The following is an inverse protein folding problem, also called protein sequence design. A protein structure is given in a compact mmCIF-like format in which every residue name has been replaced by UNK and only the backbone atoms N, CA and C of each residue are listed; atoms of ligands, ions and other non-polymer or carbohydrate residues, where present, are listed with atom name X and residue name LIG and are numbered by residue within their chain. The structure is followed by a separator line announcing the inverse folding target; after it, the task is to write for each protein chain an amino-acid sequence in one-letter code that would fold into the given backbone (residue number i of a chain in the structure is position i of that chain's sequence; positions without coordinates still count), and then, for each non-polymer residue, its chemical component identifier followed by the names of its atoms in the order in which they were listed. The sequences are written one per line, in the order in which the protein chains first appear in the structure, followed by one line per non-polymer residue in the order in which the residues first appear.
data_IF_890201837677
#
_entry.id   IF_890201837677
#
_cell.length_a   1.000
_cell.length_b   1.000
_cell.length_c   1.000
_cell.angle_alpha   90.00
_cell.angle_beta   90.00
_cell.angle_gamma   90.00
#
_symmetry.space_group_name_H-M   'P 1'
#
loop_
_entity.id
_entity.type
_entity.pdbx_description
1 polymer ?
#
# COMPACT_ATOMS: atom_id res chain seq x y z
N UNK A 1 -2.62 -30.71 -14.43
CA UNK A 1 -1.62 -30.25 -14.28
C UNK A 1 -2.11 -29.98 -12.74
N UNK A 2 -1.15 -30.40 -11.42
CA UNK A 2 -1.24 -30.48 -10.23
C UNK A 2 -0.07 -29.31 -9.64
N UNK A 3 -0.53 -28.62 -9.01
CA UNK A 3 0.53 -27.88 -8.47
C UNK A 3 1.29 -28.25 -7.52
N UNK A 4 2.91 -27.93 -7.89
CA UNK A 4 4.02 -28.57 -7.03
C UNK A 4 4.45 -27.41 -5.89
N UNK A 5 4.29 -27.93 -4.42
CA UNK A 5 4.71 -27.04 -3.43
C UNK A 5 5.91 -26.25 -3.74
N UNK A 6 6.15 -25.14 -3.63
CA UNK A 6 7.48 -24.02 -4.32
C UNK A 6 8.60 -24.07 -2.89
N UNK A 7 8.13 -24.94 -1.69
CA UNK A 7 9.36 -25.02 -0.77
C UNK A 7 10.00 -26.45 -0.66
N UNK A 8 8.94 -27.49 -1.24
CA UNK A 8 9.64 -29.23 -0.82
C UNK A 8 8.97 -29.69 -2.10
N UNK A 9 8.72 -29.38 -2.88
CA UNK A 9 7.99 -30.14 -4.06
C UNK A 9 6.87 -31.39 -4.06
N UNK A 10 6.62 -31.20 -2.88
CA UNK A 10 5.36 -32.28 -2.62
C UNK A 10 4.07 -31.70 -3.35
N UNK A 11 3.04 -33.09 -4.29
CA UNK A 11 1.85 -32.83 -4.63
C UNK A 11 1.04 -32.57 -3.40
N UNK A 12 -0.55 -31.79 -4.17
CA UNK A 12 -1.39 -31.95 -2.79
C UNK A 12 -1.09 -30.53 -2.05
N UNK A 13 -1.61 -29.09 -2.77
CA UNK A 13 -1.34 -28.37 -1.86
C UNK A 13 -3.12 -27.81 -1.92
N UNK A 14 -3.30 -27.69 -0.83
CA UNK A 14 -4.83 -26.95 -0.46
C UNK A 14 -5.19 -25.80 -0.70
N UNK A 15 -6.26 -25.72 -1.45
CA UNK A 15 -6.32 -24.03 -2.21
C UNK A 15 -7.91 -23.62 -1.73
N UNK A 16 -7.73 -23.06 -0.30
CA UNK A 16 -8.85 -22.64 0.09
C UNK A 16 -9.64 -21.31 -0.59
N UNK A 17 -10.85 -20.33 -0.59
CA UNK A 17 -11.12 -19.72 -0.73
C UNK A 17 -12.27 -19.00 -0.41
N UNK A 18 -12.17 -17.83 0.15
CA UNK A 18 -13.11 -17.08 1.18
C UNK A 18 -13.19 -15.75 0.22
N UNK A 19 -14.66 -15.31 0.25
CA UNK A 19 -14.83 -13.71 -0.07
C UNK A 19 -15.46 -13.40 1.07
N UNK A 20 -14.91 -12.17 1.28
CA UNK A 20 -15.09 -10.77 2.32
C UNK A 20 -15.43 -9.27 1.88
N UNK A 21 -16.77 -8.58 2.12
CA UNK A 21 -16.61 -7.50 2.41
C UNK A 21 -15.73 -6.19 3.30
N UNK A 22 -15.26 -5.65 2.84
CA UNK A 22 -14.18 -4.54 3.65
C UNK A 22 -14.67 -3.04 3.27
N UNK A 23 -14.35 -2.91 4.30
CA UNK A 23 -14.66 -1.11 4.23
C UNK A 23 -13.68 -0.84 3.12
N UNK A 24 -14.19 0.50 1.98
CA UNK A 24 -13.59 0.98 1.18
C UNK A 24 -13.18 -0.02 -0.18
N UNK A 25 -12.51 -1.05 0.24
CA UNK A 25 -12.54 -1.89 -1.00
C UNK A 25 -13.60 -2.85 -1.61
N UNK A 26 -14.85 -2.68 -0.99
CA UNK A 26 -15.95 -3.51 -1.30
C UNK A 26 -15.75 -4.75 -1.13
N UNK A 27 -15.80 -5.89 -1.89
CA UNK A 27 -16.09 -7.66 -2.09
C UNK A 27 -14.35 -7.36 -2.93
N UNK A 28 -14.01 -8.32 -1.76
CA UNK A 28 -12.72 -8.99 -2.20
C UNK A 28 -12.79 -10.66 -1.90
N UNK A 29 -11.60 -11.18 -2.59
CA UNK A 29 -11.46 -12.63 -2.58
C UNK A 29 -9.93 -13.02 -2.11
N UNK A 30 -10.14 -13.78 -0.80
CA UNK A 30 -9.02 -14.37 -0.52
C UNK A 30 -8.91 -15.74 -0.56
N UNK A 31 -7.53 -16.08 -1.26
CA UNK A 31 -7.01 -16.90 -2.12
C UNK A 31 -5.94 -17.56 -0.95
N UNK A 32 -6.14 -18.69 -0.18
CA UNK A 32 -5.11 -19.46 0.74
C UNK A 32 -4.54 -20.74 -0.04
N UNK A 33 -3.23 -21.09 -0.13
CA UNK A 33 -2.56 -22.33 -0.60
C UNK A 33 -1.91 -22.73 0.52
N UNK A 34 -2.20 -23.81 0.69
CA UNK A 34 -1.48 -24.30 1.91
C UNK A 34 -0.65 -26.00 1.77
N UNK A 35 0.90 -26.23 2.18
CA UNK A 35 1.12 -27.46 2.40
C UNK A 35 0.46 -27.90 3.37
N UNK A 36 0.33 -29.41 3.39
CA UNK A 36 0.11 -30.21 4.47
C UNK A 36 1.55 -31.30 4.94
N UNK A 37 2.25 -31.14 4.13
CA UNK A 37 4.13 -31.55 4.17
C UNK A 37 4.74 -30.98 5.12
N UNK A 38 5.18 -29.53 4.71
CA UNK A 38 5.70 -28.79 5.06
C UNK A 38 5.61 -27.63 5.93
N UNK A 39 3.97 -27.44 5.77
CA UNK A 39 3.64 -26.50 6.51
C UNK A 39 3.51 -25.00 6.16
N UNK A 40 4.04 -25.17 4.52
CA UNK A 40 3.76 -24.27 3.61
C UNK A 40 2.67 -23.33 3.47
N UNK A 41 2.47 -21.88 3.22
CA UNK A 41 1.31 -21.00 3.67
C UNK A 41 1.54 -19.74 2.63
N UNK A 42 0.44 -19.75 1.79
CA UNK A 42 0.74 -18.13 1.16
C UNK A 42 -1.03 -17.71 1.16
N UNK A 43 -1.33 -16.31 0.92
CA UNK A 43 -2.51 -15.80 1.00
C UNK A 43 -2.54 -14.80 -0.12
N UNK A 44 -3.13 -14.88 -0.72
CA UNK A 44 -3.20 -13.68 -2.00
C UNK A 44 -4.82 -13.15 -1.56
N UNK A 45 -4.61 -11.59 -1.69
CA UNK A 45 -6.16 -11.28 -1.88
C UNK A 45 -6.27 -10.20 -3.12
N UNK A 46 -7.62 -10.47 -3.41
CA UNK A 46 -7.98 -9.38 -4.86
C UNK A 46 -9.59 -8.98 -4.84
N UNK A 47 -9.31 -7.51 -5.15
CA UNK A 47 -10.71 -7.18 -5.04
C UNK A 47 -11.17 -7.32 -6.31
N UNK A 48 -12.67 -7.80 -6.56
CA UNK A 48 -13.23 -8.27 -7.08
C UNK A 48 -14.32 -7.32 -7.70
N UNK A 49 -13.83 -5.93 -7.29
CA UNK A 49 -14.89 -5.14 -8.17
C UNK A 49 -13.54 -4.12 -8.78
N UNK A 50 -13.88 -3.61 -10.11
CA UNK A 50 -12.80 -3.08 -11.02
C UNK A 50 -13.67 -1.36 -10.96
N UNK A 51 -12.54 -0.17 -10.47
CA UNK A 51 -13.27 1.09 -10.62
C UNK A 51 -12.51 1.49 -11.65
N UNK A 52 -12.88 2.87 -12.45
CA UNK A 52 -11.70 3.51 -12.65
C UNK A 52 -11.36 4.29 -12.57
N UNK A 53 -9.99 4.03 -13.09
CA UNK A 53 -8.72 4.49 -13.06
C UNK A 53 -8.23 5.60 -12.31
N UNK A 54 -7.61 6.00 -11.13
CA UNK A 54 -7.81 7.39 -10.38
C UNK A 54 -6.55 7.93 -10.07
N UNK A 55 -6.63 9.20 -9.95
CA UNK A 55 -5.20 9.60 -9.15
C UNK A 55 -5.74 10.57 -7.77
N UNK A 56 -5.77 10.50 -6.62
CA UNK A 56 -6.04 11.13 -5.47
C UNK A 56 -4.51 12.31 -5.68
N UNK A 57 -4.62 13.48 -5.25
CA UNK A 57 -3.87 14.19 -4.54
C UNK A 57 -4.11 15.19 -3.34
N UNK A 58 -3.70 15.28 -2.23
CA UNK A 58 -3.72 15.70 -0.82
C UNK A 58 -2.65 16.28 -0.42
N UNK A 59 -3.02 17.35 -0.29
CA UNK A 59 -1.75 18.73 0.00
C UNK A 59 -2.11 18.62 2.08
N UNK A 60 -1.54 17.68 2.45
CA UNK A 60 -0.92 17.61 4.00
C UNK A 60 -0.10 19.31 4.45
N UNK A 61 -0.80 20.44 5.34
CA UNK A 61 -0.14 20.93 6.09
C UNK A 61 -0.35 21.08 7.27
N UNK A 62 -0.40 20.37 8.24
CA UNK A 62 -0.41 20.41 9.61
C UNK A 62 -1.03 18.83 10.07
N UNK A 63 -0.98 18.82 11.40
CA UNK A 63 -0.84 17.71 12.09
C UNK A 63 -2.36 17.12 12.20
N UNK A 64 -3.41 18.12 12.33
CA UNK A 64 -4.67 17.36 11.86
C UNK A 64 -4.85 15.84 10.49
N UNK A 65 -4.02 17.00 9.55
CA UNK A 65 -4.15 15.73 8.18
C UNK A 65 -3.14 14.52 8.26
N UNK A 66 -2.51 14.62 9.34
CA UNK A 66 -1.87 13.48 9.89
C UNK A 66 -2.91 12.08 9.83
N UNK A 67 -4.09 12.34 10.01
CA UNK A 67 -5.08 11.48 10.28
C UNK A 67 -6.09 11.24 9.42
N UNK A 68 -5.91 11.93 8.62
CA UNK A 68 -6.46 11.62 7.25
C UNK A 68 -6.75 10.10 6.71
N UNK A 69 -7.71 9.48 6.74
CA UNK A 69 -7.81 8.44 6.35
C UNK A 69 -7.39 8.32 4.85
N UNK A 70 -6.35 7.22 4.67
CA UNK A 70 -5.66 6.32 3.39
C UNK A 70 -6.09 5.29 2.73
N UNK A 71 -6.39 4.82 1.90
CA UNK A 71 -6.74 3.34 1.35
C UNK A 71 -6.20 3.47 0.46
N UNK A 72 -5.02 2.45 0.05
CA UNK A 72 -4.34 2.24 -1.04
C UNK A 72 -4.20 0.72 -1.05
N UNK A 73 -4.25 0.51 -2.69
CA UNK A 73 -4.18 -0.57 -2.94
C UNK A 73 -2.71 -1.50 -3.75
N UNK A 74 -2.45 -2.16 -3.74
CA UNK A 74 -0.98 -3.15 -4.06
C UNK A 74 -0.39 -3.02 -5.43
N UNK A 75 -1.85 -2.44 -6.16
CA UNK A 75 -1.41 -1.76 -7.83
C UNK A 75 -1.25 -0.35 -8.10
N UNK A 76 -1.26 0.16 -7.13
CA UNK A 76 -0.90 1.53 -6.73
C UNK A 76 -0.06 2.54 -6.89
N UNK A 77 0.67 3.39 -7.39
CA UNK A 77 1.83 4.33 -6.53
C UNK A 77 1.64 5.60 -6.17
N UNK A 78 2.61 5.41 -5.11
CA UNK A 78 2.56 6.47 -3.99
C UNK A 78 3.59 7.52 -3.82
N UNK A 79 3.15 8.69 -4.39
CA UNK A 79 4.58 9.83 -4.69
C UNK A 79 4.35 10.78 -3.70
N UNK A 80 5.19 11.54 -2.74
CA UNK A 80 5.56 12.49 -2.46
C UNK A 80 7.01 13.42 -2.57
N UNK A 81 6.99 14.06 -4.03
CA UNK A 81 7.62 14.75 -4.42
C UNK A 81 8.78 15.91 -3.92
N UNK A 82 7.98 16.67 -2.83
CA UNK A 82 8.93 17.15 -1.54
C UNK A 82 9.70 16.41 -0.99
N UNK A 83 9.29 15.31 -0.70
CA UNK A 83 10.27 13.83 -0.23
C UNK A 83 11.30 13.65 -0.86
N UNK A 84 11.03 13.47 -2.10
CA UNK A 84 11.84 12.73 -3.42
C UNK A 84 11.51 11.00 -3.38
N UNK A 85 10.02 10.92 -3.13
CA UNK A 85 9.75 9.36 -2.58
C UNK A 85 8.74 9.01 -4.13
N UNK A 86 8.61 7.87 -4.69
CA UNK A 86 8.13 7.46 -5.55
C UNK A 86 8.20 5.82 -5.12
N UNK A 87 6.99 5.14 -4.88
CA UNK A 87 6.76 3.68 -4.34
C UNK A 87 5.76 3.36 -5.35
N UNK A 88 6.55 2.44 -6.41
CA UNK A 88 5.86 1.63 -7.60
C UNK A 88 5.25 0.39 -7.13
N UNK A 89 4.39 -0.21 -7.85
CA UNK A 89 3.71 -1.57 -7.09
C UNK A 89 4.85 -2.65 -7.20
N UNK A 90 4.82 -3.69 -6.69
CA UNK A 90 5.76 -4.61 -6.29
C UNK A 90 4.93 -5.87 -6.31
N UNK A 91 5.79 -7.29 -6.19
CA UNK A 91 5.21 -8.40 -6.64
C UNK A 91 4.60 -8.81 -4.98
N UNK A 92 5.16 -8.03 -4.06
CA UNK A 92 4.80 -8.33 -2.71
C UNK A 92 4.42 -7.23 -2.19
N UNK A 93 3.61 -6.34 -2.96
CA UNK A 93 3.01 -4.62 -2.67
C UNK A 93 1.96 -5.19 -2.31
N UNK A 94 1.07 -5.19 -0.66
CA UNK A 94 -0.21 -5.39 -0.49
C UNK A 94 -0.75 -3.97 -0.14
N UNK A 95 -2.14 -4.50 -0.28
CA UNK A 95 -3.62 -3.19 -0.46
C UNK A 95 -3.42 -2.93 1.35
N UNK A 96 -3.78 -1.75 1.90
CA UNK A 96 -3.69 -1.25 3.54
C UNK A 96 -4.61 -0.05 3.42
N UNK A 97 -5.56 -0.49 4.51
CA UNK A 97 -6.37 1.02 5.15
C UNK A 97 -5.10 1.71 6.32
N UNK A 98 -4.97 2.52 6.46
CA UNK A 98 -4.24 3.76 6.91
C UNK A 98 -4.59 5.16 6.90
N UNK A 99 -3.59 5.99 7.58
CA UNK A 99 -3.72 7.58 7.72
C UNK A 99 -2.57 8.30 7.20
N UNK A 100 -2.47 9.59 6.81
CA UNK A 100 -1.07 9.75 6.10
C UNK A 100 -0.11 9.88 6.77
N UNK A 101 -0.39 9.86 8.15
CA UNK A 101 0.92 9.14 8.95
C UNK A 101 1.52 8.01 8.64
N UNK A 102 0.02 6.90 8.98
CA UNK A 102 0.93 5.41 8.56
C UNK A 102 1.01 5.15 6.65
N UNK A 103 1.15 6.14 6.03
CA UNK A 103 1.79 6.26 4.69
C UNK A 103 3.22 7.09 5.05
N UNK A 104 3.63 7.93 5.93
CA UNK A 104 5.10 8.40 6.19
C UNK A 104 6.29 6.99 6.57
N UNK A 105 5.34 6.85 7.76
CA UNK A 105 5.87 5.40 8.52
C UNK A 105 6.26 4.44 7.57
N UNK A 106 5.35 3.92 6.75
CA UNK A 106 6.11 3.07 5.69
C UNK A 106 7.14 3.59 5.20
N UNK A 107 6.85 4.72 4.67
CA UNK A 107 8.12 5.32 3.52
C UNK A 107 9.32 5.30 4.82
N UNK A 108 8.96 5.66 5.55
CA UNK A 108 10.34 5.94 6.98
C UNK A 108 11.02 4.24 6.82
N UNK A 109 10.34 3.35 6.99
CA UNK A 109 10.86 2.07 7.18
C UNK A 109 11.40 1.37 6.14
N UNK A 110 11.00 1.74 4.88
CA UNK A 110 11.42 1.27 3.00
C UNK A 110 12.78 1.80 3.49
N UNK A 111 12.99 3.16 3.56
CA UNK A 111 14.75 3.93 3.67
C UNK A 111 15.60 3.75 4.55
N UNK A 112 14.81 3.51 5.83
CA UNK A 112 15.48 2.42 6.88
C UNK A 112 15.96 1.34 6.53
N UNK A 113 15.74 0.49 5.36
CA UNK A 113 16.44 -0.53 4.95
C UNK A 113 17.58 -0.08 3.49
N UNK A 114 17.65 1.38 3.24
CA UNK A 114 18.85 1.77 2.16
C UNK A 114 20.19 1.60 3.23
N UNK A 115 21.03 1.68 2.39
CA UNK A 115 22.53 1.34 2.89
C UNK A 115 22.77 3.19 3.56
N UNK A 116 23.49 3.23 4.78
CA UNK A 116 23.89 4.57 5.25
C UNK A 116 23.98 5.68 4.40
N UNK A 117 23.89 6.70 4.39
CA UNK A 117 24.74 7.81 3.94
C UNK A 117 23.72 9.14 4.25
N UNK A 118 24.07 10.28 4.23
CA UNK A 118 24.12 11.38 4.35
C UNK A 118 22.26 11.66 3.49
N UNK A 119 22.59 11.24 2.28
CA UNK A 119 20.77 11.39 1.48
C UNK A 119 20.20 11.18 2.54
N UNK A 120 19.92 9.34 2.77
CA UNK A 120 19.15 8.92 3.97
C UNK A 120 18.84 9.75 4.86
N UNK A 121 19.78 10.49 5.59
CA UNK A 121 19.98 10.99 7.23
C UNK A 121 19.02 12.47 7.41
N UNK A 122 19.20 12.93 5.72
CA UNK A 122 18.19 14.29 5.21
C UNK A 122 17.01 13.82 5.34
N UNK A 123 16.38 12.84 4.29
CA UNK A 123 15.27 11.92 3.87
C UNK A 123 15.09 11.76 5.00
N UNK A 124 15.55 10.89 6.02
CA UNK A 124 14.90 10.57 7.60
C UNK A 124 13.97 11.98 8.21
N UNK A 125 15.13 12.59 8.44
CA UNK A 125 14.84 14.33 9.33
C UNK A 125 13.81 15.17 8.33
N UNK A 126 13.32 15.02 6.86
CA UNK A 126 12.10 15.47 6.69
C UNK A 126 11.37 14.40 6.73
N UNK A 127 11.32 13.64 6.49
CA UNK A 127 9.69 12.34 7.09
C UNK A 127 9.83 12.62 8.65
N UNK A 128 10.18 12.66 9.33
CA UNK A 128 10.42 13.12 11.22
C UNK A 128 9.23 14.58 10.78
N UNK A 129 10.07 15.45 11.16
CA UNK A 129 9.19 16.73 10.28
C UNK A 129 7.67 16.96 9.66
N UNK A 130 7.93 16.01 8.70
CA UNK A 130 6.47 15.63 8.11
C UNK A 130 5.22 15.14 9.18
N UNK A 131 6.27 13.99 9.81
CA UNK A 131 4.89 13.51 10.81
C UNK A 131 4.87 14.19 12.14
N UNK A 132 5.69 15.65 12.10
CA UNK A 132 5.04 16.36 13.31
C UNK A 132 4.45 17.75 13.01
N UNK A 133 3.76 17.45 11.65
CA UNK A 133 3.44 18.73 10.91
C UNK A 133 3.70 19.61 10.42
N UNK A 134 5.38 19.96 10.67
CA UNK A 134 6.04 20.77 10.44
C UNK A 134 6.44 21.07 9.10
N UNK A 135 6.26 20.51 8.64
CA UNK A 135 6.87 20.07 6.88
C UNK A 135 5.56 19.96 5.65
N UNK A 136 4.80 20.59 5.16
CA UNK A 136 3.82 20.21 3.89
C UNK A 136 4.03 19.82 3.00
N UNK A 137 3.64 18.92 2.44
CA UNK A 137 3.41 17.96 1.17
C UNK A 137 2.59 17.25 0.54
N UNK A 138 2.85 17.38 -0.84
CA UNK A 138 1.28 16.55 -1.76
C UNK A 138 1.44 15.17 -1.19
N UNK A 139 0.95 14.33 -0.83
CA UNK A 139 0.61 12.42 -1.08
C UNK A 139 -0.07 12.34 -2.37
N UNK A 140 0.37 12.05 -2.91
CA UNK A 140 -0.37 11.24 -4.60
C UNK A 140 -0.48 10.10 -4.59
N UNK A 141 -1.60 9.61 -4.98
CA UNK A 141 -2.01 7.65 -4.78
C UNK A 141 -2.59 7.86 -6.53
N UNK A 142 -1.56 7.00 -7.32
CA UNK A 142 -1.92 7.13 -8.49
C UNK A 142 -2.46 5.40 -8.71
N UNK A 143 -3.42 4.87 -9.14
CA UNK A 143 -4.38 3.60 -8.86
C UNK A 143 -4.89 2.64 -10.28
N UNK A 144 -3.88 2.73 -10.94
CA UNK A 144 -5.19 2.02 -12.14
C UNK A 144 -6.21 0.89 -12.49
N UNK A 145 -6.00 0.45 -10.68
CA UNK A 145 -7.43 -0.40 -10.56
C UNK A 145 -8.35 0.67 -9.85
N UNK A 146 -8.26 1.69 -9.86
CA UNK A 146 -9.28 2.20 -8.83
C UNK A 146 -10.05 2.37 -7.41
N UNK A 147 -9.12 1.33 -7.02
CA UNK A 147 -9.35 0.34 -5.12
C UNK A 147 -8.48 1.29 -4.00
N UNK A 148 -7.85 2.64 -4.87
CA UNK A 148 -7.49 3.62 -3.89
C UNK A 148 -8.17 4.59 -3.22
N UNK A 149 -8.44 5.51 -2.46
CA UNK A 149 -8.78 6.74 -1.67
C UNK A 149 -8.24 7.56 -0.81
N UNK A 150 -8.18 8.67 -0.64
CA UNK A 150 -7.81 9.36 0.39
C UNK A 150 -9.53 10.33 0.42
N UNK A 151 -9.60 9.95 2.21
CA UNK A 151 -10.85 10.45 2.39
C UNK A 151 -11.06 11.64 3.37
N UNK A 152 -10.91 12.69 2.33
CA UNK A 152 -11.29 14.35 2.85
C UNK A 152 -11.53 15.18 1.47
N UNK A 153 -12.65 16.35 2.21
CA UNK A 153 -12.89 17.37 1.23
C UNK A 153 -11.98 17.61 0.86
N UNK A 154 -10.93 17.68 0.94
CA UNK A 154 -9.61 18.32 0.18
C UNK A 154 -8.87 17.55 -0.87
N UNK A 155 -9.66 16.53 -0.52
CA UNK A 155 -8.57 15.83 -1.44
C UNK A 155 -9.04 15.57 -3.17
N UNK A 156 -8.02 16.02 -3.72
CA UNK A 156 -8.55 16.10 -5.43
C UNK A 156 -8.60 14.84 -6.16
N UNK A 157 -9.78 13.94 -6.40
CA UNK A 157 -9.66 13.29 -7.28
C UNK A 157 -9.66 13.54 -8.90
N UNK A 158 -8.86 13.22 -9.37
CA UNK A 158 -9.05 12.98 -11.43
C UNK A 158 -9.27 11.36 -11.84
N UNK A 159 -9.60 11.40 -13.12
CA UNK A 159 -9.26 10.21 -14.06
C UNK A 159 -8.00 10.16 -14.58
N UNK A 160 -7.44 9.19 -14.75
CA UNK A 160 -5.72 8.55 -15.34
C UNK A 160 -6.55 7.44 -16.96
#
# INVERSE_FOLDING_TARGET
MQLLCPVCDAAGLELTTNSHEIAYFGEIMETMTKCQKCGYRHVDVMVLGEKEPSRYTFKAEGTEDLNVRVVRSGKSTVEIKELGVKITPGPANEGYISNVEGVLTRIEDIVFMQKDSERKRALLEKIKKAKEGKFAFNLKITDPSGNSAILSDRAKKEGI
#
